data_IF_165277965479
#
_entry.id   IF_165277965479
#
_cell.length_a   1.000
_cell.length_b   1.000
_cell.length_c   1.000
_cell.angle_alpha   90.00
_cell.angle_beta   90.00
_cell.angle_gamma   90.00
#
_symmetry.space_group_name_H-M   'P 1'
#
loop_
_entity.id
_entity.type
_entity.pdbx_description
1 polymer ?
#
# COMPACT_ATOMS: atom_id res chain seq x y z
N UNK A 1 -8.70 16.99 -4.62
CA UNK A 1 -6.70 16.14 -5.23
C UNK A 1 -5.99 17.12 -3.76
N UNK A 2 -4.98 16.57 -3.54
CA UNK A 2 -3.73 16.30 -2.78
C UNK A 2 -3.10 17.21 -3.46
N UNK A 3 -2.74 17.93 -4.46
CA UNK A 3 -1.85 18.70 -4.57
C UNK A 3 -0.66 19.60 -3.94
N UNK A 4 -1.34 20.32 -2.79
CA UNK A 4 -1.02 21.08 -1.78
C UNK A 4 0.57 20.40 -0.83
N UNK A 5 1.09 20.42 -0.38
CA UNK A 5 2.23 20.62 1.23
C UNK A 5 1.15 20.14 2.01
N UNK A 6 0.68 21.15 2.77
CA UNK A 6 -0.52 21.11 3.68
C UNK A 6 -1.77 20.03 3.17
N UNK A 7 -2.45 20.00 2.65
CA UNK A 7 -2.98 18.88 2.26
C UNK A 7 -2.66 17.14 2.16
N UNK A 8 -1.28 17.23 1.92
CA UNK A 8 -0.63 15.40 1.77
C UNK A 8 -0.30 15.79 3.43
N UNK A 9 0.11 16.73 3.97
CA UNK A 9 0.55 16.37 6.10
C UNK A 9 -1.12 16.15 6.54
N UNK A 10 -2.02 16.95 6.31
CA UNK A 10 -3.37 16.60 6.30
C UNK A 10 -4.00 15.19 6.69
N UNK A 11 -3.98 15.22 5.46
CA UNK A 11 -4.28 13.33 5.08
C UNK A 11 -3.50 12.74 5.02
N UNK A 12 -2.05 12.16 5.19
CA UNK A 12 -1.10 11.35 6.07
C UNK A 12 -1.30 11.20 7.17
N UNK A 13 -1.66 12.48 8.10
CA UNK A 13 -1.23 12.30 9.57
C UNK A 13 -3.24 11.86 9.88
N UNK A 14 -4.26 12.42 9.14
CA UNK A 14 -4.89 11.30 9.37
C UNK A 14 -5.50 10.05 9.43
N UNK A 15 -4.92 9.61 8.23
CA UNK A 15 -4.87 8.24 7.77
C UNK A 15 -4.23 7.19 8.90
N UNK A 16 -2.68 7.88 9.00
CA UNK A 16 -1.90 7.38 9.76
C UNK A 16 -2.23 7.35 11.15
N UNK A 17 -3.33 8.53 11.83
CA UNK A 17 -4.19 8.09 13.52
C UNK A 17 -4.88 6.76 13.66
N UNK A 18 -5.86 6.72 11.96
CA UNK A 18 -6.73 5.72 12.20
C UNK A 18 -5.96 4.36 12.03
N UNK A 19 -4.69 4.35 11.61
CA UNK A 19 -3.70 2.75 11.63
C UNK A 19 -3.48 2.48 13.09
N UNK A 20 -2.95 3.74 13.76
CA UNK A 20 -2.27 3.86 15.00
C UNK A 20 -3.48 3.47 16.12
N UNK A 21 -4.44 3.89 15.79
CA UNK A 21 -5.78 3.81 16.61
C UNK A 21 -6.87 2.50 16.23
N UNK A 22 -5.98 1.51 15.54
CA UNK A 22 -7.15 0.47 15.50
C UNK A 22 -8.26 0.63 14.62
N UNK A 23 -8.46 2.03 14.07
CA UNK A 23 -9.75 2.34 13.67
C UNK A 23 -9.83 1.81 12.17
N UNK A 24 -7.99 1.73 11.26
CA UNK A 24 -7.96 1.38 10.20
C UNK A 24 -7.06 -0.26 10.20
N UNK A 25 -7.52 -1.26 9.89
CA UNK A 25 -6.66 -2.67 10.50
C UNK A 25 -6.16 -2.90 8.66
N UNK A 26 -4.52 -3.27 8.81
CA UNK A 26 -3.95 -3.45 7.33
C UNK A 26 -3.63 -4.90 7.71
N UNK A 27 -4.22 -5.76 6.34
CA UNK A 27 -3.84 -6.77 6.27
C UNK A 27 -2.77 -7.80 5.62
N UNK A 28 -2.16 -8.24 5.90
CA UNK A 28 -1.02 -8.89 5.70
C UNK A 28 -0.74 -8.87 3.87
N UNK A 29 0.62 -7.90 3.64
CA UNK A 29 0.77 -7.88 1.92
C UNK A 29 1.17 -8.82 1.32
N UNK A 30 1.05 -9.41 0.36
CA UNK A 30 1.64 -10.22 -0.48
C UNK A 30 2.87 -9.77 -0.79
N UNK A 31 3.96 -10.47 -0.63
CA UNK A 31 5.55 -10.08 -1.01
C UNK A 31 6.44 -10.42 -1.96
N UNK A 32 7.07 -9.73 -2.93
CA UNK A 32 7.92 -9.99 -3.42
C UNK A 32 9.49 -9.58 -3.49
N UNK A 33 10.30 -10.53 -3.79
CA UNK A 33 12.10 -9.74 -4.16
C UNK A 33 11.76 -8.54 -5.19
N UNK A 34 12.42 -7.54 -5.17
CA UNK A 34 12.80 -6.74 -6.19
C UNK A 34 12.87 -6.77 -7.08
N UNK A 35 13.76 -8.02 -7.67
CA UNK A 35 14.19 -8.88 -8.53
C UNK A 35 12.64 -9.33 -9.51
N UNK A 36 11.93 -10.20 -8.46
CA UNK A 36 10.59 -10.92 -9.24
C UNK A 36 9.50 -9.54 -9.38
N UNK A 37 9.78 -8.73 -9.62
CA UNK A 37 8.83 -7.46 -9.98
C UNK A 37 7.71 -7.87 -10.82
N UNK A 38 8.31 -8.68 -12.26
CA UNK A 38 7.96 -9.90 -13.45
C UNK A 38 6.40 -10.03 -12.88
N UNK A 39 6.98 -10.98 -11.91
CA UNK A 39 6.02 -12.22 -11.33
C UNK A 39 4.84 -11.00 -10.12
N UNK A 40 5.76 -9.93 -9.96
CA UNK A 40 4.11 -9.09 -8.87
C UNK A 40 3.44 -8.57 -10.11
N UNK A 41 3.71 -8.31 -11.12
CA UNK A 41 2.86 -7.77 -12.25
C UNK A 41 1.97 -8.73 -12.77
N UNK A 42 2.24 -9.60 -13.03
CA UNK A 42 1.72 -10.85 -13.66
C UNK A 42 0.86 -11.26 -12.24
N UNK A 43 0.86 -11.24 -11.30
CA UNK A 43 -0.13 -11.50 -10.05
C UNK A 43 -1.44 -10.85 -10.44
N UNK A 44 -0.79 -9.47 -10.15
CA UNK A 44 -2.06 -7.99 -10.11
C UNK A 44 -2.31 -7.70 -11.33
N UNK A 45 -2.09 -8.02 -12.42
CA UNK A 45 -2.63 -7.89 -13.86
C UNK A 45 -3.72 -9.14 -13.84
N UNK A 46 -3.55 -10.58 -13.22
CA UNK A 46 -4.22 -11.47 -13.49
C UNK A 46 -5.44 -11.80 -12.45
N UNK A 47 -5.87 -10.37 -11.77
CA UNK A 47 -7.09 -10.05 -10.77
C UNK A 47 -6.88 -11.01 -10.14
N UNK A 48 -6.01 -12.06 -9.66
CA UNK A 48 -5.87 -12.97 -8.70
C UNK A 48 -5.19 -12.35 -7.34
N UNK A 49 -4.72 -11.39 -7.50
CA UNK A 49 -4.65 -10.36 -6.35
C UNK A 49 -5.52 -9.85 -5.50
N UNK A 50 -5.32 -10.19 -4.16
CA UNK A 50 -6.18 -8.98 -3.10
C UNK A 50 -5.90 -8.57 -2.15
N UNK A 51 -5.56 -7.43 -1.95
CA UNK A 51 -5.30 -6.25 -0.79
C UNK A 51 -3.72 -5.77 -0.97
N UNK A 52 -2.46 -5.59 -0.96
CA UNK A 52 -1.23 -4.73 -1.05
C UNK A 52 -0.34 -5.81 -1.72
N UNK A 53 0.37 -5.24 -2.91
CA UNK A 53 1.90 -5.90 -2.92
C UNK A 53 2.97 -5.19 -2.68
N UNK A 54 3.98 -5.91 -1.43
CA UNK A 54 4.86 -5.21 -1.80
C UNK A 54 6.25 -5.82 -2.43
N UNK A 55 6.92 -5.08 -2.87
CA UNK A 55 8.58 -5.51 -3.46
C UNK A 55 9.84 -5.13 -2.10
N UNK A 56 10.30 -6.41 -1.82
CA UNK A 56 11.48 -6.02 -1.22
C UNK A 56 13.06 -6.26 -1.53
N UNK A 57 13.61 -5.00 -1.43
CA UNK A 57 15.08 -5.39 -1.88
C UNK A 57 15.93 -6.13 -1.91
#
# INVERSE_FOLDING_TARGET
VLTTYKERKKRSTQLFNWIATGKLNIENPTTFALQDGALAHELLESRKSTGKILLIP
#
